data_IF_663928195993
#
_entry.id   IF_663928195993
#
_cell.length_a   1.000
_cell.length_b   1.000
_cell.length_c   1.000
_cell.angle_alpha   90.00
_cell.angle_beta   90.00
_cell.angle_gamma   90.00
#
_symmetry.space_group_name_H-M   'P 1'
#
loop_
_entity.id
_entity.type
_entity.pdbx_description
1 polymer ?
#
# COMPACT_ATOMS: atom_id res chain seq x y z
N UNK A 1 15.19 -2.64 -23.15
CA UNK A 1 14.39 -2.36 -21.53
C UNK A 1 14.19 -0.84 -20.91
N UNK A 2 13.50 -0.36 -20.84
CA UNK A 2 12.97 0.91 -20.50
C UNK A 2 13.85 0.58 -18.93
N UNK A 3 14.78 1.18 -18.66
CA UNK A 3 15.13 0.87 -16.97
C UNK A 3 14.28 2.12 -16.59
N UNK A 4 13.80 0.95 -15.27
CA UNK A 4 12.13 2.42 -14.56
C UNK A 4 13.10 3.26 -13.76
N UNK A 5 12.70 4.68 -14.31
CA UNK A 5 13.37 6.19 -14.18
C UNK A 5 13.29 6.43 -12.83
N UNK A 6 12.61 5.77 -11.99
CA UNK A 6 12.75 5.77 -10.43
C UNK A 6 12.68 4.43 -9.77
N UNK A 7 13.96 4.20 -8.77
CA UNK A 7 13.99 2.81 -8.01
C UNK A 7 12.81 3.39 -6.94
N UNK A 8 11.82 2.35 -6.97
CA UNK A 8 10.79 2.05 -6.10
C UNK A 8 11.38 2.40 -4.25
N UNK A 9 13.00 2.05 -4.46
CA UNK A 9 12.95 1.62 -2.81
C UNK A 9 13.49 3.02 -2.19
N UNK A 10 13.53 3.44 -2.82
CA UNK A 10 13.70 5.55 -2.78
C UNK A 10 12.81 6.50 -3.17
N UNK A 11 11.80 6.09 -3.58
CA UNK A 11 10.38 6.73 -3.65
C UNK A 11 9.37 6.99 -2.90
N UNK A 12 9.17 8.03 -2.34
CA UNK A 12 8.49 8.55 -1.25
C UNK A 12 6.97 8.25 -1.52
N UNK A 13 5.87 7.76 -1.20
CA UNK A 13 4.12 8.62 -1.42
C UNK A 13 3.29 8.69 -0.17
N UNK A 14 2.80 9.80 -0.76
CA UNK A 14 1.95 10.43 0.30
C UNK A 14 1.04 9.17 0.73
N UNK A 15 -0.15 9.38 1.73
CA UNK A 15 -1.38 8.50 2.15
C UNK A 15 -2.05 8.48 1.15
N UNK A 16 -2.53 9.42 0.58
CA UNK A 16 -3.61 9.49 -0.85
C UNK A 16 -2.66 8.10 -1.90
N UNK A 17 -2.01 9.08 -2.40
CA UNK A 17 -0.95 8.16 -3.29
C UNK A 17 -1.17 6.62 -3.39
N UNK A 18 -0.82 6.11 -2.09
CA UNK A 18 -0.82 4.74 -0.99
C UNK A 18 -2.12 4.22 -1.18
N UNK A 19 -2.95 4.97 -1.02
CA UNK A 19 -3.76 4.51 -0.96
C UNK A 19 -5.10 3.82 -2.17
N UNK A 20 -4.41 5.04 -3.27
CA UNK A 20 -4.85 4.89 -5.04
C UNK A 20 -4.88 3.51 -5.32
N UNK A 21 -3.43 3.47 -5.00
CA UNK A 21 -2.14 2.49 -5.82
C UNK A 21 -2.79 1.11 -4.96
N UNK A 22 -3.38 1.15 -3.65
CA UNK A 22 -3.96 -0.26 -3.05
C UNK A 22 -5.87 -0.21 -3.80
N UNK A 23 -5.84 0.91 -3.95
CA UNK A 23 -7.99 0.78 -4.47
C UNK A 23 -8.24 0.80 -3.28
N UNK A 24 -8.02 1.54 -2.90
CA UNK A 24 -8.71 1.89 -1.18
C UNK A 24 -9.39 3.56 -1.17
N UNK A 25 -10.10 3.64 -0.02
CA UNK A 25 -9.94 4.58 0.72
C UNK A 25 -8.71 5.26 1.78
N UNK A 26 -8.47 6.69 1.99
CA UNK A 26 -7.27 6.28 2.91
C UNK A 26 -7.75 6.19 4.70
N UNK A 27 -9.14 6.01 4.87
CA UNK A 27 -9.39 5.76 6.29
C UNK A 27 -9.56 4.18 6.08
N UNK A 28 -9.67 3.23 4.49
CA UNK A 28 -9.56 2.14 4.73
C UNK A 28 -8.06 1.96 5.13
N UNK A 29 -7.26 2.47 4.13
CA UNK A 29 -5.89 2.31 4.42
C UNK A 29 -5.36 2.74 5.79
N UNK A 30 -5.97 3.19 6.98
CA UNK A 30 -5.76 3.61 8.18
C UNK A 30 -6.30 2.33 9.33
N UNK A 31 -7.13 1.95 8.69
CA UNK A 31 -7.89 1.00 9.41
C UNK A 31 -7.06 -0.54 9.20
N UNK A 32 -6.69 -1.04 8.25
CA UNK A 32 -5.78 -2.03 7.86
C UNK A 32 -4.71 -1.45 8.49
N UNK A 33 -3.35 -0.27 8.14
CA UNK A 33 -2.14 0.14 8.92
C UNK A 33 -2.86 0.03 10.70
N UNK A 34 -3.83 -0.20 11.21
CA UNK A 34 -4.15 -0.18 12.92
C UNK A 34 -4.17 -1.74 12.61
N UNK A 35 -4.86 -3.06 11.80
CA UNK A 35 -5.22 -4.22 12.26
C UNK A 35 -4.19 -5.54 11.40
N UNK A 36 -3.41 -5.05 10.07
CA UNK A 36 -3.16 -5.67 9.39
C UNK A 36 -1.58 -5.47 9.76
N UNK A 37 -0.68 -6.74 10.22
CA UNK A 37 0.33 -6.51 10.62
C UNK A 37 1.47 -6.82 9.04
N UNK A 38 0.64 -6.97 7.90
CA UNK A 38 1.71 -7.12 6.99
C UNK A 38 1.09 -5.20 6.25
N UNK A 39 0.69 -4.89 6.71
CA UNK A 39 0.48 -3.47 5.84
C UNK A 39 1.28 -2.40 6.70
N UNK A 40 1.93 -1.67 6.02
CA UNK A 40 3.32 -0.53 5.45
C UNK A 40 2.87 0.22 6.88
N UNK A 41 3.38 0.90 7.57
CA UNK A 41 3.29 2.01 8.94
C UNK A 41 3.13 3.11 8.18
N UNK A 42 4.39 2.80 7.27
CA UNK A 42 4.84 4.25 6.35
C UNK A 42 6.11 4.50 7.72
N UNK A 43 6.35 5.93 7.39
CA UNK A 43 7.20 6.88 8.38
C UNK A 43 6.71 8.18 8.52
N UNK A 44 7.05 8.89 9.72
CA UNK A 44 6.42 10.55 9.99
C UNK A 44 7.54 11.28 9.07
N UNK A 45 7.25 12.08 8.10
CA UNK A 45 7.71 13.56 7.74
C UNK A 45 7.79 14.22 8.39
N UNK A 46 8.73 14.94 9.26
CA UNK A 46 8.79 15.91 9.90
C UNK A 46 9.57 17.25 9.57
N UNK A 47 10.03 16.88 8.14
CA UNK A 47 10.29 17.98 7.57
C UNK A 47 8.85 19.13 6.77
N UNK A 48 7.87 18.39 6.89
CA UNK A 48 6.92 18.72 6.44
C UNK A 48 5.87 19.55 7.60
N UNK A 49 5.39 20.56 7.81
CA UNK A 49 4.28 21.05 8.85
C UNK A 49 3.20 21.48 8.73
N UNK A 50 1.83 20.22 9.22
CA UNK A 50 2.00 19.46 9.90
C UNK A 50 2.77 18.32 9.84
N UNK A 51 3.37 17.69 10.25
CA UNK A 51 3.97 16.55 10.24
C UNK A 51 2.83 15.17 9.23
N UNK A 52 3.25 14.53 7.97
CA UNK A 52 2.36 13.85 7.08
C UNK A 52 3.28 12.25 7.19
N UNK A 53 2.16 11.37 6.90
CA UNK A 53 3.19 9.90 7.05
C UNK A 53 3.36 9.73 5.56
N UNK A 54 4.43 9.31 5.19
CA UNK A 54 5.17 9.25 4.01
C UNK A 54 5.36 7.14 4.16
N UNK A 55 5.31 7.11 2.69
CA UNK A 55 5.45 5.30 2.85
C UNK A 55 6.46 5.30 1.49
N UNK A 56 7.33 3.95 1.33
CA UNK A 56 8.38 3.93 0.56
C UNK A 56 7.02 2.84 -0.45
N UNK A 57 7.33 3.36 -1.75
CA UNK A 57 6.38 2.60 -2.93
C UNK A 57 6.46 1.15 -3.10
N UNK A 58 8.01 0.54 -3.05
CA UNK A 58 8.29 -0.52 -2.76
C UNK A 58 7.30 -1.27 -1.93
N UNK A 59 6.95 -1.17 -0.75
CA UNK A 59 6.05 -1.11 0.82
C UNK A 59 5.10 -1.18 0.06
N UNK A 60 4.70 -0.37 -0.76
CA UNK A 60 2.92 -0.18 -1.08
C UNK A 60 2.80 -1.76 -1.58
N UNK A 61 3.91 -1.63 -2.94
CA UNK A 61 3.89 -3.09 -3.76
C UNK A 61 3.44 -4.42 -3.06
N UNK A 62 4.80 -4.23 -2.23
CA UNK A 62 4.80 -5.75 -1.64
C UNK A 62 3.17 -5.94 -0.55
N UNK A 63 2.56 -5.13 -0.15
CA UNK A 63 1.45 -4.91 0.32
C UNK A 63 0.21 -5.34 -0.24
N UNK A 64 0.38 -4.67 -1.65
CA UNK A 64 -0.72 -4.78 -2.96
C UNK A 64 -0.16 -6.29 -3.33
N UNK A 65 0.68 -6.82 -3.36
CA UNK A 65 1.06 -8.16 -3.88
C UNK A 65 0.68 -9.42 -2.96
N UNK A 66 0.79 -8.91 -1.71
CA UNK A 66 0.33 -9.79 -0.66
C UNK A 66 -1.42 -9.90 -0.33
N UNK A 67 -2.20 -8.41 -0.45
CA UNK A 67 -3.54 -8.78 -1.05
C UNK A 67 -4.14 -8.95 -1.95
N UNK A 68 -3.22 -9.58 -3.43
CA UNK A 68 -3.36 -10.61 -4.45
C UNK A 68 -3.28 -11.34 -4.18
N UNK A 69 -2.27 -12.14 -3.49
CA UNK A 69 -1.84 -13.42 -3.14
C UNK A 69 -3.28 -14.58 -2.24
N UNK A 70 -3.46 -13.36 -1.23
CA UNK A 70 -4.42 -14.14 -0.64
C UNK A 70 -5.93 -14.01 -1.00
N UNK A 71 -5.73 -13.15 -2.10
CA UNK A 71 -7.22 -13.28 -2.96
C UNK A 71 -7.31 -14.29 -3.73
N UNK A 72 -6.44 -15.39 -4.00
CA UNK A 72 -5.88 -16.17 -4.81
C UNK A 72 -6.07 -17.11 -4.30
N UNK A 73 -5.41 -17.55 -2.92
CA UNK A 73 -5.48 -18.39 -2.35
C UNK A 73 -7.21 -18.56 -1.70
N UNK A 74 -7.75 -17.72 -1.05
CA UNK A 74 -9.31 -17.93 -1.25
C UNK A 74 -10.24 -19.04 -2.04
N UNK A 75 -11.12 -19.95 -1.80
CA UNK A 75 -11.67 -20.99 -2.77
C UNK A 75 -12.68 -20.18 -3.26
N UNK A 76 -12.52 -20.15 -4.26
CA UNK A 76 -13.61 -19.36 -5.01
C UNK A 76 -14.62 -20.52 -5.05
N UNK A 77 -15.76 -20.39 -4.01
CA UNK A 77 -17.31 -20.73 -3.97
C UNK A 77 -17.22 -20.93 -5.51
N UNK A 78 -18.55 -22.18 -5.91
CA UNK A 78 -18.59 -21.84 -7.27
C UNK A 78 -19.73 -20.44 -7.27
N UNK A 79 -20.15 -19.44 -8.25
CA UNK A 79 -21.14 -18.67 -8.08
C UNK A 79 -22.24 -19.66 -8.83
N UNK A 80 -23.20 -20.19 -8.25
CA UNK A 80 -23.91 -21.23 -8.71
C UNK A 80 -25.19 -19.99 -9.06
N UNK A 81 -25.57 -19.33 -10.53
CA UNK A 81 -26.39 -19.04 -11.53
C UNK A 81 -27.92 -19.47 -10.84
#
# INVERSE_FOLDING_TARGET
MYKARFDPNYVQVAKHEAAEILGITTEELDHRRARDKHCPKGFRDWERFPPTTRFRLSDIYEYSENIMNRAQEAPTDPIVD
#
